data_IF_194959051071
#
_entry.id   IF_194959051071
#
_cell.length_a   1.000
_cell.length_b   1.000
_cell.length_c   1.000
_cell.angle_alpha   90.00
_cell.angle_beta   90.00
_cell.angle_gamma   90.00
#
_symmetry.space_group_name_H-M   'P 1'
#
loop_
_entity.id
_entity.type
_entity.pdbx_description
1 polymer ?
#
# COMPACT_ATOMS: atom_id res chain seq x y z
N UNK A 1 -23.55 -3.12 -12.53
CA UNK A 1 -22.01 -2.90 -11.13
C UNK A 1 -22.37 -3.74 -10.15
N UNK A 2 -21.45 -4.59 -9.88
CA UNK A 2 -21.53 -5.98 -8.30
C UNK A 2 -21.39 -5.06 -7.49
N UNK A 3 -22.40 -4.71 -6.21
CA UNK A 3 -22.20 -4.10 -5.47
C UNK A 3 -22.01 -5.53 -4.23
N UNK A 4 -20.46 -5.06 -3.73
CA UNK A 4 -20.21 -5.59 -2.66
C UNK A 4 -20.76 -5.70 -1.14
N UNK A 5 -21.64 -6.06 -0.70
CA UNK A 5 -21.97 -6.39 0.83
C UNK A 5 -20.89 -6.21 1.96
N UNK A 6 -20.89 -5.24 2.56
CA UNK A 6 -19.93 -4.91 3.89
C UNK A 6 -20.42 -6.01 5.14
N UNK A 7 -19.84 -6.60 5.31
CA UNK A 7 -20.25 -7.39 6.81
C UNK A 7 -19.38 -6.41 7.62
N UNK A 8 -19.78 -6.32 8.94
CA UNK A 8 -19.79 -5.72 10.21
C UNK A 8 -19.04 -6.61 11.05
N UNK A 9 -17.79 -6.61 11.62
CA UNK A 9 -16.88 -7.21 13.16
C UNK A 9 -15.83 -6.50 13.22
N UNK A 10 -16.67 -5.26 14.69
CA UNK A 10 -16.39 -4.35 14.91
C UNK A 10 -15.19 -4.57 15.69
N UNK A 11 -13.64 -3.80 16.10
CA UNK A 11 -12.32 -4.63 16.55
C UNK A 11 -12.42 -3.27 17.62
N UNK A 12 -12.25 -3.54 18.84
CA UNK A 12 -11.85 -2.43 19.78
C UNK A 12 -10.80 -2.01 19.61
N UNK A 13 -9.73 -1.96 18.65
CA UNK A 13 -8.29 -1.69 18.77
C UNK A 13 -8.47 -0.17 17.99
N UNK A 14 -8.76 0.74 18.54
CA UNK A 14 -8.80 1.92 17.93
C UNK A 14 -8.96 3.36 18.83
N UNK A 15 -8.43 4.39 18.41
CA UNK A 15 -8.38 5.50 19.01
C UNK A 15 -8.92 6.51 18.09
N UNK A 16 -9.07 7.59 18.64
CA UNK A 16 -9.50 8.80 18.23
C UNK A 16 -8.61 9.72 17.05
N UNK A 17 -9.07 10.37 16.27
CA UNK A 17 -8.42 10.39 15.21
C UNK A 17 -7.69 12.09 15.84
N UNK A 18 -7.58 12.65 16.88
CA UNK A 18 -7.75 14.03 16.85
C UNK A 18 -9.05 14.97 17.05
N UNK A 19 -8.68 16.43 17.06
CA UNK A 19 -10.26 17.28 17.06
C UNK A 19 -10.26 17.57 15.72
N UNK A 20 -9.36 17.29 14.70
CA UNK A 20 -9.43 17.52 13.27
C UNK A 20 -8.72 16.18 12.22
N UNK A 21 -10.20 15.49 12.17
CA UNK A 21 -9.41 14.24 11.36
C UNK A 21 -9.31 14.81 10.18
N UNK A 22 -8.22 14.20 9.79
CA UNK A 22 -7.71 14.28 8.16
C UNK A 22 -7.61 12.65 7.47
N UNK A 23 -8.18 12.44 6.59
CA UNK A 23 -8.12 11.04 5.94
C UNK A 23 -7.84 11.54 4.39
N UNK A 24 -6.19 11.54 4.20
CA UNK A 24 -6.23 11.46 2.63
C UNK A 24 -4.59 10.51 2.06
N UNK A 25 -4.71 9.11 2.65
CA UNK A 25 -4.38 8.32 2.47
C UNK A 25 -5.07 6.79 2.67
N UNK A 26 -4.71 5.96 1.89
CA UNK A 26 -4.89 4.38 1.96
C UNK A 26 -4.08 3.93 1.82
N UNK A 27 -3.54 2.23 3.00
CA UNK A 27 -2.56 1.83 2.84
C UNK A 27 -2.85 0.88 3.13
N UNK A 28 -2.50 -0.17 2.07
CA UNK A 28 -2.80 -1.77 1.69
C UNK A 28 -2.42 -2.48 2.34
N UNK A 29 -2.47 -3.42 2.89
CA UNK A 29 -1.91 -5.05 3.31
C UNK A 29 -2.15 -6.10 3.45
N UNK A 30 -1.00 -7.13 3.21
CA UNK A 30 -1.68 -8.27 2.90
C UNK A 30 -1.87 -8.55 4.71
N UNK A 31 -2.58 -9.78 5.30
CA UNK A 31 -2.96 -10.21 6.52
C UNK A 31 -1.78 -11.01 6.99
N UNK A 32 -0.62 -11.70 6.14
CA UNK A 32 0.22 -12.98 6.65
C UNK A 32 -0.54 -14.16 7.19
N UNK A 33 -1.42 -13.84 6.98
CA UNK A 33 -2.32 -15.55 8.03
C UNK A 33 -2.44 -16.08 7.11
N UNK A 34 -2.68 -17.49 7.60
CA UNK A 34 -3.68 -18.28 6.70
C UNK A 34 -5.31 -18.86 5.98
N UNK A 35 -6.12 -17.65 6.98
CA UNK A 35 -6.98 -17.48 6.66
C UNK A 35 -7.63 -16.17 6.78
N UNK A 36 -9.20 -15.82 6.42
CA UNK A 36 -9.64 -14.94 6.94
C UNK A 36 -10.19 -14.48 8.16
N UNK A 37 -10.08 -16.11 8.63
CA UNK A 37 -10.69 -16.25 10.35
C UNK A 37 -9.84 -15.75 10.87
N UNK A 38 -8.62 -16.36 11.23
CA UNK A 38 -7.49 -16.30 12.07
C UNK A 38 -6.96 -14.48 11.92
N UNK A 39 -7.09 -14.01 10.23
CA UNK A 39 -7.07 -12.24 10.47
C UNK A 39 -7.86 -11.44 11.19
N UNK A 40 -9.25 -11.73 11.45
CA UNK A 40 -10.22 -11.24 11.92
C UNK A 40 -10.42 -11.65 13.49
N UNK A 41 -9.36 -12.99 13.79
CA UNK A 41 -9.34 -12.84 15.00
C UNK A 41 -8.41 -12.28 16.01
N UNK A 42 -7.65 -12.04 15.08
CA UNK A 42 -5.72 -11.00 15.51
C UNK A 42 -6.30 -9.66 15.41
N UNK A 43 -7.16 -9.15 14.42
CA UNK A 43 -7.57 -7.61 14.32
C UNK A 43 -8.82 -7.38 15.38
N UNK A 44 -9.22 -7.73 16.04
CA UNK A 44 -10.33 -7.82 16.80
C UNK A 44 -9.60 -8.18 18.14
N UNK A 45 -8.76 -9.10 18.22
CA UNK A 45 -8.46 -8.91 19.90
C UNK A 45 -7.60 -8.25 20.50
N UNK A 46 -8.16 -7.50 21.16
CA UNK A 46 -7.59 -6.14 22.39
C UNK A 46 -6.39 -6.79 22.88
N UNK A 47 -5.90 -7.80 22.98
CA UNK A 47 -4.91 -8.38 23.65
C UNK A 47 -3.34 -7.86 22.42
N UNK A 48 -4.16 -8.16 21.25
CA UNK A 48 -3.24 -7.94 19.93
C UNK A 48 -2.52 -6.39 19.56
N UNK A 49 -3.46 -5.61 20.32
CA UNK A 49 -2.92 -3.98 19.69
C UNK A 49 -2.81 -3.71 18.03
N UNK A 50 -3.39 -4.56 17.07
CA UNK A 50 -3.17 -4.37 15.79
C UNK A 50 -5.22 -4.34 15.25
N UNK A 51 -5.26 -3.41 14.35
CA UNK A 51 -6.38 -3.68 13.52
C UNK A 51 -6.43 -3.09 12.09
N UNK A 52 -7.61 -3.31 11.69
CA UNK A 52 -7.15 -2.07 10.10
C UNK A 52 -9.06 -1.62 9.92
N UNK A 53 -9.20 -0.85 8.92
CA UNK A 53 -10.48 -0.18 9.03
C UNK A 53 -11.43 -1.26 8.28
N UNK A 54 -10.81 -2.32 7.33
CA UNK A 54 -11.15 -3.14 6.23
C UNK A 54 -10.40 -4.52 6.29
N UNK A 55 -11.37 -5.46 5.88
CA UNK A 55 -10.43 -6.39 5.61
C UNK A 55 -11.17 -7.48 3.96
N UNK A 56 -10.17 -7.59 3.34
CA UNK A 56 -11.18 -8.25 2.29
C UNK A 56 -10.87 -9.55 1.87
N UNK A 57 -11.58 -10.54 1.89
CA UNK A 57 -11.42 -12.06 1.58
C UNK A 57 -11.25 -12.68 0.55
N UNK A 58 -10.85 -13.82 0.82
CA UNK A 58 -10.63 -14.21 -1.14
C UNK A 58 -11.49 -14.35 -1.98
N UNK A 59 -12.71 -15.32 -1.46
CA UNK A 59 -13.83 -14.51 -2.08
C UNK A 59 -14.67 -13.26 -2.42
N UNK A 60 -13.44 -12.48 -1.82
CA UNK A 60 -14.37 -11.12 -2.12
C UNK A 60 -15.06 -9.91 -0.88
N UNK A 61 -15.62 -11.43 0.02
CA UNK A 61 -16.41 -10.46 1.10
C UNK A 61 -15.51 -9.55 1.99
N UNK A 62 -16.19 -8.60 2.30
CA UNK A 62 -15.54 -7.02 2.71
C UNK A 62 -16.37 -7.23 4.02
N UNK A 63 -15.35 -7.00 5.46
CA UNK A 63 -14.93 -7.03 6.74
C UNK A 63 -15.40 -5.32 6.80
N UNK A 64 -15.66 -4.50 7.53
CA UNK A 64 -15.68 -3.50 7.86
C UNK A 64 -15.22 -3.91 9.90
N UNK A 65 -14.05 -3.29 10.26
CA UNK A 65 -13.65 -3.89 11.80
C UNK A 65 -13.37 -2.48 12.68
N UNK A 66 -13.09 -1.17 11.97
CA UNK A 66 -12.74 -0.31 12.55
C UNK A 66 -13.79 1.23 11.65
N UNK A 67 -14.52 1.92 12.41
CA UNK A 67 -15.03 3.22 11.81
C UNK A 67 -13.91 4.23 11.13
N UNK A 68 -14.06 4.73 9.61
CA UNK A 68 -12.92 5.48 9.20
C UNK A 68 -12.66 6.32 9.85
N UNK A 69 -13.86 6.96 11.05
CA UNK A 69 -13.34 8.32 11.70
C UNK A 69 -12.68 7.97 12.70
N UNK A 70 -12.18 6.58 13.19
CA UNK A 70 -11.63 6.04 14.31
C UNK A 70 -9.90 6.00 13.40
N UNK A 71 -9.06 5.49 14.44
CA UNK A 71 -7.49 5.90 14.30
C UNK A 71 -7.23 4.44 14.59
N UNK A 72 -7.35 3.59 13.68
CA UNK A 72 -6.82 2.21 13.50
C UNK A 72 -4.92 1.94 13.75
N UNK A 73 -4.81 0.56 14.32
CA UNK A 73 -3.31 -0.05 14.49
C UNK A 73 -3.05 -0.41 13.20
N UNK A 74 -2.73 -0.14 11.95
CA UNK A 74 -2.22 -0.99 11.18
C UNK A 74 -0.58 -0.52 10.25
N UNK A 75 -0.08 1.01 10.17
CA UNK A 75 0.60 1.34 9.64
C UNK A 75 1.73 1.07 10.88
N UNK A 76 1.93 1.11 12.03
CA UNK A 76 3.18 1.17 12.92
C UNK A 76 4.15 2.72 12.45
N UNK A 77 5.06 2.16 12.91
CA UNK A 77 6.48 3.15 12.76
C UNK A 77 6.40 2.75 11.28
N UNK A 78 6.13 4.49 10.60
CA UNK A 78 5.98 4.59 9.02
C UNK A 78 6.05 5.95 8.64
N UNK A 79 6.28 6.02 7.69
CA UNK A 79 6.80 7.15 6.67
C UNK A 79 6.34 7.72 5.58
N UNK A 80 5.89 8.46 5.14
CA UNK A 80 5.59 8.53 3.71
C UNK A 80 5.60 10.60 3.12
N UNK A 81 6.68 11.04 2.36
CA UNK A 81 6.62 12.62 1.88
C UNK A 81 7.01 13.57 3.11
N UNK A 82 7.77 12.54 4.24
CA UNK A 82 8.13 13.14 5.09
C UNK A 82 7.20 13.14 6.35
N UNK A 83 5.75 12.67 6.19
CA UNK A 83 4.82 12.42 7.12
C UNK A 83 5.09 11.10 8.17
N UNK A 84 5.03 11.01 9.19
CA UNK A 84 4.97 9.99 10.10
C UNK A 84 3.74 9.87 10.93
N UNK A 85 3.93 8.80 11.63
CA UNK A 85 2.08 8.67 12.61
C UNK A 85 1.22 8.13 11.48
N UNK A 86 1.32 7.48 10.20
CA UNK A 86 0.60 7.65 9.24
C UNK A 86 -1.11 6.94 10.02
N UNK A 87 -1.19 5.95 11.05
CA UNK A 87 -2.28 5.61 11.58
C UNK A 87 -2.91 7.57 11.17
N UNK A 88 -2.92 8.00 12.01
CA UNK A 88 -3.46 9.59 11.82
C UNK A 88 -4.31 9.65 10.64
N UNK A 89 -3.77 9.23 9.72
CA UNK A 89 -3.80 10.45 8.38
C UNK A 89 -4.81 8.87 7.42
N UNK A 90 -4.17 8.13 7.52
CA UNK A 90 -4.89 6.85 6.68
C UNK A 90 -5.75 5.85 7.22
N UNK A 91 -6.50 4.89 6.15
CA UNK A 91 -7.41 3.99 6.45
C UNK A 91 -6.63 3.16 5.31
N UNK A 92 -6.33 1.69 6.92
CA UNK A 92 -5.84 0.55 6.33
C UNK A 92 -6.62 -0.54 5.91
N UNK A 93 -6.49 -1.29 4.82
CA UNK A 93 -7.18 -2.51 4.64
C UNK A 93 -6.16 -3.49 4.12
N UNK A 94 -6.86 -4.43 4.84
CA UNK A 94 -5.92 -5.65 4.72
C UNK A 94 -6.68 -7.34 3.90
N UNK A 95 -5.90 -6.63 3.33
CA UNK A 95 -5.97 -8.26 2.18
C UNK A 95 -6.13 -9.47 2.20
N UNK A 96 -6.83 -10.39 2.74
CA UNK A 96 -6.37 -11.83 3.31
C UNK A 96 -5.31 -12.31 1.87
N UNK A 97 -4.36 -12.79 2.08
CA UNK A 97 -3.12 -13.77 2.10
C UNK A 97 -2.24 -14.22 3.04
N UNK A 98 -1.59 -15.57 2.82
CA UNK A 98 -0.93 -16.22 3.62
C UNK A 98 0.56 -15.27 3.86
N UNK A 99 1.12 -14.32 2.55
CA UNK A 99 2.40 -14.02 2.46
C UNK A 99 3.41 -14.59 2.89
N UNK A 100 4.51 -13.74 2.56
CA UNK A 100 5.93 -14.60 2.25
C UNK A 100 6.26 -15.94 3.60
N UNK A 101 5.72 -16.08 4.74
CA UNK A 101 6.17 -16.90 5.66
C UNK A 101 5.31 -17.94 5.03
N UNK A 102 4.34 -17.72 4.99
CA UNK A 102 3.00 -19.15 4.87
C UNK A 102 2.31 -19.54 3.32
N UNK A 103 3.36 -19.28 2.30
CA UNK A 103 2.78 -19.49 0.85
C UNK A 103 2.44 -18.33 0.38
N UNK A 104 2.76 -17.23 0.04
CA UNK A 104 2.70 -16.22 -0.81
C UNK A 104 1.96 -16.44 -2.07
N UNK A 105 0.91 -16.03 -2.54
CA UNK A 105 0.69 -16.11 -3.77
C UNK A 105 -0.54 -15.11 -4.56
N UNK A 106 -0.38 -15.18 -5.49
CA UNK A 106 -1.45 -14.30 -6.41
C UNK A 106 -2.74 -14.16 -5.89
N UNK A 107 -3.37 -12.64 -5.83
CA UNK A 107 -4.67 -12.22 -5.18
C UNK A 107 -5.78 -13.01 -6.25
N UNK A 108 -6.92 -14.11 -5.54
CA UNK A 108 -7.97 -14.32 -6.39
C UNK A 108 -8.57 -12.59 -7.53
N UNK A 109 -9.40 -13.07 -8.50
CA UNK A 109 -10.18 -12.07 -9.43
C UNK A 109 -11.22 -11.43 -8.34
N UNK A 110 -11.63 -12.37 -7.48
CA UNK A 110 -13.27 -11.71 -6.67
C UNK A 110 -12.57 -11.04 -5.53
N UNK A 111 -11.08 -11.04 -4.89
CA UNK A 111 -10.54 -10.11 -4.11
C UNK A 111 -10.23 -8.83 -5.01
N UNK A 112 -9.79 -8.85 -5.80
CA UNK A 112 -9.18 -7.91 -6.44
C UNK A 112 -10.24 -6.75 -6.72
N UNK A 113 -11.22 -7.36 -7.42
CA UNK A 113 -12.58 -6.74 -7.39
C UNK A 113 -12.92 -5.76 -6.30
N UNK A 114 -13.05 -6.76 -5.26
CA UNK A 114 -13.74 -6.28 -3.68
C UNK A 114 -12.46 -4.92 -3.52
N UNK A 115 -11.62 -5.43 -3.61
CA UNK A 115 -10.49 -4.31 -2.77
C UNK A 115 -10.73 -2.94 -4.18
N UNK A 116 -10.21 -3.21 -5.14
CA UNK A 116 -10.88 -1.87 -6.04
C UNK A 116 -12.00 -1.30 -6.05
N UNK A 117 -13.39 -2.01 -5.67
CA UNK A 117 -14.19 -1.29 -5.72
C UNK A 117 -14.52 -0.39 -3.95
N UNK A 118 -14.06 -0.61 -3.35
CA UNK A 118 -13.78 -0.63 -1.96
C UNK A 118 -13.01 0.30 -1.84
N UNK A 119 -11.62 0.56 -2.59
CA UNK A 119 -10.91 1.85 -2.51
C UNK A 119 -11.47 2.72 -3.32
N UNK A 120 -11.95 2.58 -4.64
CA UNK A 120 -13.06 3.80 -5.28
C UNK A 120 -14.04 4.62 -4.44
N UNK A 121 -14.53 3.34 -3.95
CA UNK A 121 -15.73 4.08 -2.42
C UNK A 121 -14.96 5.34 -1.83
N UNK A 122 -13.78 4.53 -1.21
CA UNK A 122 -13.25 5.37 -0.51
C UNK A 122 -12.91 7.09 -1.12
N UNK A 123 -11.69 6.54 -2.19
CA UNK A 123 -11.73 7.61 -2.63
C UNK A 123 -12.72 9.00 -3.29
N UNK A 124 -13.96 8.17 -3.75
CA UNK A 124 -15.18 8.99 -4.04
C UNK A 124 -15.47 10.04 -2.49
N UNK A 125 -15.50 9.59 -1.25
CA UNK A 125 -15.90 10.33 -0.03
C UNK A 125 -14.28 11.12 0.97
N UNK A 126 -13.18 10.72 0.51
CA UNK A 126 -12.07 11.27 0.96
C UNK A 126 -11.65 12.03 0.17
N UNK A 127 -10.54 13.14 0.11
CA UNK A 127 -9.65 14.00 -0.42
C UNK A 127 -8.45 13.25 -0.30
N UNK A 128 -8.17 11.73 -0.91
CA UNK A 128 -7.27 10.75 -1.12
C UNK A 128 -6.48 10.96 -2.46
N UNK A 129 -5.62 11.86 -2.47
CA UNK A 129 -4.59 11.91 -3.39
C UNK A 129 -3.78 10.57 -4.24
N UNK A 130 -3.83 10.46 -5.21
CA UNK A 130 -3.95 9.09 -5.53
C UNK A 130 -2.08 8.52 -5.47
N UNK A 131 -1.37 9.56 -5.47
CA UNK A 131 0.34 9.30 -4.91
C UNK A 131 0.17 9.00 -3.72
N UNK A 132 -0.98 8.66 -2.74
CA UNK A 132 -1.04 8.53 -1.17
C UNK A 132 -2.15 7.23 -1.40
N UNK A 133 -2.12 6.38 -2.05
CA UNK A 133 -2.83 5.31 -2.30
C UNK A 133 -0.98 4.11 -2.23
N UNK A 134 -0.73 3.56 -1.17
CA UNK A 134 0.67 2.81 -0.84
C UNK A 134 0.30 1.34 -0.34
N UNK A 135 1.44 0.93 -0.61
CA UNK A 135 1.50 -0.70 0.25
C UNK A 135 2.14 -0.24 1.54
N UNK A 136 2.24 -1.18 2.47
CA UNK A 136 2.81 -1.39 3.53
C UNK A 136 4.49 -1.10 3.62
N UNK A 137 4.78 -1.90 2.66
CA UNK A 137 6.24 -1.52 2.64
C UNK A 137 6.69 -0.38 1.71
N UNK A 138 5.85 0.46 0.84
CA UNK A 138 6.26 1.46 0.59
C UNK A 138 6.69 2.61 2.22
N UNK A 139 5.69 2.39 3.09
CA UNK A 139 5.94 3.42 4.23
C UNK A 139 6.82 2.73 5.17
N UNK A 140 7.23 1.29 5.28
CA UNK A 140 8.17 0.78 6.21
C UNK A 140 8.87 -0.06 5.45
N UNK A 141 9.84 -0.10 4.78
CA UNK A 141 10.66 -0.86 4.06
C UNK A 141 11.47 -1.43 4.74
N UNK A 142 12.02 -1.01 5.48
CA UNK A 142 13.21 -1.89 6.57
C UNK A 142 12.54 -2.99 7.21
N UNK A 143 11.26 -3.04 7.25
CA UNK A 143 10.32 -3.77 8.35
C UNK A 143 9.47 -4.74 7.90
N UNK A 144 8.82 -3.91 6.26
CA UNK A 144 7.35 -4.57 6.00
C UNK A 144 7.35 -5.19 4.20
N UNK A 145 6.92 -5.87 3.82
CA UNK A 145 6.69 -6.57 2.53
C UNK A 145 5.13 -6.38 1.87
N UNK A 146 4.63 -6.48 2.98
CA UNK A 146 3.09 -6.10 2.17
C UNK A 146 2.77 -5.23 1.59
N UNK A 147 1.78 -5.44 0.36
CA UNK A 147 0.86 -6.20 -0.01
C UNK A 147 1.87 -6.84 -0.65
N UNK A 148 3.14 -7.14 -0.79
CA UNK A 148 4.04 -7.87 -1.44
C UNK A 148 3.98 -7.77 -3.44
N UNK A 149 4.80 -8.00 -3.84
CA UNK A 149 5.11 -8.22 -5.35
C UNK A 149 4.39 -8.86 -6.67
N UNK A 150 3.31 -9.76 -5.86
CA UNK A 150 2.43 -10.46 -6.52
C UNK A 150 0.73 -9.48 -6.11
N UNK A 151 0.88 -8.34 -5.64
CA UNK A 151 -0.32 -7.35 -5.79
C UNK A 151 -0.32 -6.96 -6.73
N UNK A 152 -1.86 -7.32 -7.29
CA UNK A 152 -1.76 -6.51 -8.94
C UNK A 152 -2.26 -4.63 -9.18
N UNK A 153 -1.18 -3.78 -8.99
CA UNK A 153 -0.97 -2.87 -8.80
C UNK A 153 -1.25 -1.79 -10.04
N UNK A 154 -1.02 -2.62 -11.28
CA UNK A 154 -1.27 -2.39 -12.66
C UNK A 154 -2.75 -2.18 -12.80
N UNK A 155 -3.80 -3.17 -11.99
CA UNK A 155 -4.99 -3.44 -12.41
C UNK A 155 -5.76 -2.10 -11.75
N UNK A 156 -5.81 -1.98 -10.27
CA UNK A 156 -5.93 -1.04 -9.43
C UNK A 156 -6.24 0.41 -10.23
N UNK A 157 -4.58 0.53 -10.84
CA UNK A 157 -4.56 1.81 -11.25
C UNK A 157 -5.46 2.29 -12.38
N UNK A 158 -5.47 0.92 -13.55
CA UNK A 158 -6.41 0.97 -14.69
C UNK A 158 -8.05 1.49 -14.18
N UNK A 159 -8.25 0.72 -12.48
CA UNK A 159 -9.35 1.36 -12.26
C UNK A 159 -9.31 2.21 -11.49
N UNK A 160 -8.67 3.52 -11.28
CA UNK A 160 -8.33 4.52 -10.84
C UNK A 160 -8.07 4.63 -9.79
N UNK A 161 -7.31 3.65 -9.38
CA UNK A 161 -6.86 3.64 -7.72
C UNK A 161 -5.44 3.40 -7.31
N UNK A 162 -5.02 5.05 -7.56
CA UNK A 162 -3.56 4.83 -7.42
C UNK A 162 -2.56 5.26 -7.87
N UNK A 163 -1.12 4.99 -8.62
CA UNK A 163 -0.62 5.04 -9.62
C UNK A 163 0.18 4.33 -10.02
N UNK A 164 0.11 3.69 -11.63
CA UNK A 164 0.81 3.16 -12.35
C UNK A 164 1.34 3.71 -13.67
N UNK A 165 2.32 3.89 -13.70
CA UNK A 165 3.05 4.43 -15.05
C UNK A 165 3.38 3.63 -15.96
N UNK A 166 2.69 3.47 -17.34
CA UNK A 166 3.04 3.11 -18.65
C UNK A 166 4.32 2.66 -18.64
N UNK A 167 5.41 1.63 -18.99
CA UNK A 167 6.65 1.46 -19.60
C UNK A 167 7.51 2.69 -20.43
N UNK A 168 8.25 3.19 -20.17
CA UNK A 168 8.58 3.60 -21.31
C UNK A 168 9.54 2.87 -21.90
N UNK A 169 10.46 2.88 -22.89
CA UNK A 169 11.16 3.14 -23.66
C UNK A 169 12.71 2.35 -23.78
N UNK A 170 13.27 1.19 -23.02
CA UNK A 170 14.54 1.00 -23.00
C UNK A 170 15.18 1.15 -23.32
N UNK A 171 16.25 2.12 -23.00
CA UNK A 171 17.96 2.08 -23.70
C UNK A 171 18.49 0.87 -22.96
N UNK A 172 19.59 0.22 -23.23
CA UNK A 172 19.47 -1.18 -22.23
C UNK A 172 20.81 -1.13 -21.77
N UNK A 173 21.85 -0.05 -22.30
CA UNK A 173 22.73 0.46 -21.49
C UNK A 173 23.05 1.76 -21.13
N UNK A 174 21.94 2.29 -20.57
CA UNK A 174 21.94 3.75 -20.42
C UNK A 174 22.54 3.85 -18.89
N UNK A 175 23.58 4.54 -18.62
CA UNK A 175 24.58 5.13 -17.50
C UNK A 175 23.73 5.13 -16.20
N UNK A 176 23.81 4.02 -15.02
CA UNK A 176 23.23 4.33 -13.79
C UNK A 176 23.40 5.74 -13.46
N UNK A 177 22.79 6.77 -12.51
CA UNK A 177 22.95 7.89 -12.07
C UNK A 177 22.26 7.48 -10.62
N UNK A 178 23.04 7.10 -10.05
CA UNK A 178 22.58 6.91 -8.42
C UNK A 178 21.64 7.85 -7.65
N UNK A 179 22.82 8.84 -7.78
CA UNK A 179 22.55 10.19 -6.98
C UNK A 179 20.70 10.65 -7.88
N UNK A 180 20.69 10.23 -8.54
CA UNK A 180 19.50 10.86 -10.01
C UNK A 180 18.29 9.49 -9.33
N UNK A 181 18.76 8.63 -9.03
CA UNK A 181 17.81 7.50 -8.10
C UNK A 181 17.36 7.69 -7.16
N UNK A 182 18.17 8.26 -6.42
CA UNK A 182 18.28 8.52 -4.78
C UNK A 182 17.01 9.51 -4.69
N UNK A 183 17.60 10.89 -5.11
CA UNK A 183 16.52 11.91 -5.28
C UNK A 183 15.40 11.75 -5.99
N UNK A 184 14.56 10.73 -7.07
CA UNK A 184 13.31 10.59 -7.69
C UNK A 184 12.80 9.34 -6.64
N UNK A 185 13.39 8.71 -5.67
CA UNK A 185 13.12 7.73 -4.68
C UNK A 185 12.41 8.90 -3.26
N UNK A 186 13.05 9.58 -3.25
CA UNK A 186 12.39 10.98 -2.22
C UNK A 186 11.87 11.75 -2.69
N UNK A 187 11.45 12.19 -3.75
CA UNK A 187 10.51 12.59 -4.58
C UNK A 187 9.03 11.99 -4.67
N UNK A 188 9.05 10.62 -5.30
CA UNK A 188 7.83 10.47 -5.27
C UNK A 188 7.42 10.11 -3.67
N UNK A 189 8.21 10.12 -2.21
CA UNK A 189 7.27 9.95 -1.37
C UNK A 189 8.16 9.26 -0.12
N UNK A 190 9.57 8.06 -1.12
CA UNK A 190 10.46 7.02 0.06
C UNK A 190 10.62 7.84 1.04
N UNK A 191 10.84 7.64 2.47
CA UNK A 191 11.37 8.18 3.74
C UNK A 191 12.77 7.50 3.70
N UNK A 192 13.57 7.78 2.99
CA UNK A 192 14.87 7.21 3.01
C UNK A 192 15.41 7.11 4.21
N UNK A 193 16.10 6.32 4.98
CA UNK A 193 17.39 6.61 6.37
C UNK A 193 18.63 6.08 5.96
N UNK A 194 19.31 6.66 6.51
CA UNK A 194 20.96 6.60 6.19
C UNK A 194 21.33 5.29 6.59
N UNK A 195 22.03 4.22 5.85
CA UNK A 195 22.08 2.68 5.75
C UNK A 195 20.76 2.00 5.30
N UNK A 196 20.21 2.43 4.86
CA UNK A 196 18.90 1.83 4.70
C UNK A 196 17.80 2.12 2.96
N UNK A 197 18.91 2.20 2.55
CA UNK A 197 18.64 2.70 0.99
C UNK A 197 18.66 1.66 0.57
N UNK A 198 19.03 0.48 0.40
CA UNK A 198 18.86 -1.11 -0.45
C UNK A 198 17.29 -1.45 -0.11
N UNK A 199 16.96 -1.13 1.19
CA UNK A 199 15.40 -1.60 1.88
C UNK A 199 14.25 -1.08 0.88
N UNK A 200 14.51 0.53 0.61
CA UNK A 200 13.35 1.35 0.19
C UNK A 200 13.39 1.22 -1.48
N UNK A 201 14.76 0.59 -1.99
CA UNK A 201 14.51 0.39 -3.40
C UNK A 201 14.21 -0.94 -3.83
N UNK A 202 14.84 -1.94 -2.75
CA UNK A 202 13.31 -3.52 -2.74
C UNK A 202 12.07 -2.76 -2.47
N UNK A 203 11.70 -2.23 -1.58
CA UNK A 203 10.15 -1.89 -1.35
C UNK A 203 9.63 -1.03 -3.04
N UNK A 204 10.31 -0.18 -3.78
CA UNK A 204 10.06 0.48 -4.27
C UNK A 204 10.07 -0.57 -6.00
N UNK A 205 10.81 -1.55 -6.12
CA UNK A 205 11.10 -2.79 -6.85
C UNK A 205 9.50 -3.25 -6.74
N UNK A 206 9.65 -3.87 -5.46
CA UNK A 206 8.45 -4.74 -5.08
C UNK A 206 6.91 -4.03 -5.86
N UNK A 207 7.35 -2.95 -5.75
CA UNK A 207 5.77 -2.15 -6.21
C UNK A 207 5.68 -2.22 -7.78
N UNK A 208 6.96 -1.25 -8.25
CA UNK A 208 6.95 -1.08 -9.78
C UNK A 208 7.81 -1.81 -10.58
N UNK A 209 8.42 -2.74 -9.86
CA UNK A 209 9.12 -3.62 -10.98
C UNK A 209 9.24 -5.28 -10.39
N UNK A 210 8.16 -5.83 -9.80
CA UNK A 210 8.19 -7.03 -9.34
C UNK A 210 8.86 -7.87 -9.98
N UNK A 211 9.50 -8.05 -11.30
CA UNK A 211 9.65 -8.99 -12.00
C UNK A 211 11.25 -9.15 -11.70
N UNK A 212 11.61 -8.06 -10.82
CA UNK A 212 13.17 -8.37 -9.91
C UNK A 212 13.32 -8.01 -9.05
N UNK A 213 13.31 -8.20 -7.31
CA UNK A 213 13.25 -7.62 -6.52
C UNK A 213 14.58 -7.61 -5.86
N UNK A 214 15.83 -7.11 -6.09
CA UNK A 214 17.05 -7.66 -5.54
C UNK A 214 17.47 -6.31 -4.43
N UNK A 215 17.11 -5.20 -4.85
CA UNK A 215 17.75 -3.80 -4.24
C UNK A 215 18.33 -3.33 -4.86
N UNK A 216 19.00 -3.79 -6.48
CA UNK A 216 20.27 -3.02 -7.03
C UNK A 216 19.20 -2.12 -8.04
N UNK A 217 19.80 -0.78 -7.80
CA UNK A 217 19.90 -0.03 -8.84
C UNK A 217 20.43 0.03 -10.66
N UNK A 218 19.42 -0.73 -11.07
CA UNK A 218 20.05 -1.23 -12.42
C UNK A 218 20.11 -0.19 -13.06
N UNK A 219 19.81 -0.27 -14.77
CA UNK A 219 19.01 1.07 -15.80
C UNK A 219 17.83 0.30 -16.01
N UNK A 220 17.05 -0.34 -15.53
CA UNK A 220 15.62 -0.61 -15.63
C UNK A 220 15.32 0.19 -14.43
N UNK A 221 15.90 -0.37 -12.82
CA UNK A 221 15.31 0.33 -12.26
C UNK A 221 15.10 1.82 -11.92
N UNK A 222 16.79 1.98 -12.20
CA UNK A 222 16.65 3.94 -12.98
C UNK A 222 15.43 4.33 -13.66
N UNK A 223 15.12 3.69 -14.74
CA UNK A 223 14.61 4.29 -15.73
C UNK A 223 12.92 4.64 -15.38
N UNK A 224 12.77 3.30 -14.55
CA UNK A 224 11.36 2.95 -13.90
C UNK A 224 10.77 4.03 -12.59
N UNK A 225 12.09 4.74 -11.71
CA UNK A 225 12.01 5.66 -11.01
C UNK A 225 12.12 6.54 -11.65
N UNK A 226 12.26 7.52 -12.83
CA UNK A 226 11.82 8.69 -13.37
C UNK A 226 10.87 8.21 -14.18
N UNK A 227 10.45 6.91 -14.78
CA UNK A 227 8.75 7.14 -14.76
C UNK A 227 7.72 7.32 -13.91
N UNK A 228 8.02 6.80 -12.70
CA UNK A 228 7.29 7.08 -11.38
C UNK A 228 6.92 8.32 -10.55
N UNK A 229 7.89 8.73 -10.28
CA UNK A 229 8.56 10.07 -10.52
C UNK A 229 7.58 11.47 -10.97
N UNK A 230 7.69 11.28 -12.34
CA UNK A 230 7.20 12.15 -13.08
C UNK A 230 5.57 11.56 -13.23
N UNK A 231 4.94 10.64 -13.36
CA UNK A 231 3.75 10.31 -12.81
C UNK A 231 3.15 10.95 -11.54
N UNK A 232 3.75 10.96 -10.34
CA UNK A 232 3.60 11.39 -9.11
C UNK A 232 3.61 12.83 -9.14
N UNK A 233 4.55 13.41 -9.75
CA UNK A 233 4.56 15.08 -9.84
C UNK A 233 3.26 15.87 -10.66
N UNK A 234 2.84 14.40 -11.94
CA UNK A 234 1.38 15.31 -12.51
C UNK A 234 0.14 15.06 -11.59
N UNK A 235 0.30 14.17 -11.01
CA UNK A 235 -0.93 13.85 -10.15
C UNK A 235 -0.96 14.56 -9.12
N UNK A 236 0.20 15.67 -8.96
CA UNK A 236 -0.32 16.43 -7.57
C UNK A 236 -0.51 18.01 -7.96
N UNK A 237 -0.48 18.13 -9.50
CA UNK A 237 -0.30 19.12 -10.05
C UNK A 237 -2.21 19.30 -10.80
N UNK A 238 -2.86 18.07 -10.39
CA UNK A 238 -4.13 17.99 -11.27
C UNK A 238 -4.68 17.91 -10.28
#
# INVERSE_FOLDING_TARGET
MTLFAIRDRPSPNHEHRGARPRIDMLVLHYTGMRSAAMALDRLCDPAARVSAHYLVDEDGTVWRLVPEMRRAFHAGLSCWQDERDLNFVSIGIEIVNPGHQWGYRPFPDAQMAAVGWLCRDMLSRHPIPLDRVVGHSDIAPERKTDPGELFDWPRLARGGVGIWPAPGRREADAPVDRAQAAADLAAIGYCVRVGYEAAAIVAFQRRFRPARVDGIIDAETALRLGEVRTAFTRSRAA
#
